data_IF_921699081742
#
_entry.id   IF_921699081742
#
_cell.length_a   1.000
_cell.length_b   1.000
_cell.length_c   1.000
_cell.angle_alpha   90.00
_cell.angle_beta   90.00
_cell.angle_gamma   90.00
#
_symmetry.space_group_name_H-M   'P 1'
#
loop_
_entity.id
_entity.type
_entity.pdbx_description
1 polymer ?
#
# COMPACT_ATOMS: atom_id res chain seq x y z
N UNK A 1 -15.72 -2.18 -23.44
CA UNK A 1 -16.39 -2.17 -22.47
C UNK A 1 -15.88 -2.14 -20.75
N UNK A 2 -14.46 -2.69 -20.80
CA UNK A 2 -13.95 -2.31 -19.50
C UNK A 2 -12.82 -0.99 -18.95
N UNK A 3 -13.29 0.08 -20.15
CA UNK A 3 -12.54 1.13 -19.68
C UNK A 3 -13.38 2.19 -19.03
N UNK A 4 -14.27 2.46 -19.38
CA UNK A 4 -15.83 2.80 -18.87
C UNK A 4 -16.29 2.24 -17.26
N UNK A 5 -16.20 0.95 -17.30
CA UNK A 5 -16.54 0.63 -16.18
C UNK A 5 -15.28 0.35 -14.91
N UNK A 6 -13.94 0.38 -15.34
CA UNK A 6 -12.60 1.03 -14.60
C UNK A 6 -12.84 2.35 -14.38
N UNK A 7 -13.30 3.05 -14.96
CA UNK A 7 -13.12 5.18 -14.81
C UNK A 7 -14.10 4.93 -13.51
N UNK A 8 -15.55 4.55 -14.19
CA UNK A 8 -16.48 4.17 -12.60
C UNK A 8 -16.42 3.84 -11.41
N UNK A 9 -15.81 2.91 -11.96
CA UNK A 9 -15.22 2.25 -10.08
C UNK A 9 -14.02 3.24 -9.45
N UNK A 10 -13.30 3.83 -10.68
CA UNK A 10 -11.93 4.13 -9.82
C UNK A 10 -13.34 5.74 -8.82
N UNK A 11 -13.89 6.09 -9.80
CA UNK A 11 -15.33 7.70 -9.54
C UNK A 11 -15.49 6.81 -8.02
N UNK A 12 -16.43 5.68 -8.27
CA UNK A 12 -16.61 5.57 -6.77
C UNK A 12 -16.21 4.85 -5.73
N UNK A 13 -15.08 4.57 -5.76
CA UNK A 13 -13.58 4.55 -5.11
C UNK A 13 -13.11 5.55 -4.55
N UNK A 14 -13.85 6.68 -4.97
CA UNK A 14 -12.96 8.30 -4.22
C UNK A 14 -14.35 8.84 -3.75
N UNK A 15 -15.75 8.46 -4.32
CA UNK A 15 -16.28 9.17 -3.79
C UNK A 15 -16.86 8.29 -2.08
N UNK A 16 -16.40 7.03 -2.38
CA UNK A 16 -16.63 6.12 -0.88
C UNK A 16 -15.58 6.67 0.37
N UNK A 17 -14.67 7.26 0.07
CA UNK A 17 -13.36 7.13 0.75
C UNK A 17 -13.55 9.18 0.99
N UNK A 18 -14.59 9.70 -0.45
CA UNK A 18 -14.16 11.20 0.25
C UNK A 18 -15.87 11.81 0.57
N UNK A 19 -16.97 11.08 0.75
CA UNK A 19 -18.10 11.67 0.80
C UNK A 19 -18.97 11.22 2.06
N UNK A 20 -17.86 11.18 3.18
CA UNK A 20 -18.21 10.87 4.38
C UNK A 20 -18.43 12.19 5.32
N UNK A 21 -18.37 13.17 4.72
CA UNK A 21 -18.12 15.38 5.21
C UNK A 21 -18.08 16.25 4.49
N UNK A 22 -18.60 17.45 5.30
CA UNK A 22 -18.37 18.38 3.57
C UNK A 22 -16.90 18.55 2.91
N UNK A 23 -16.39 18.81 1.84
CA UNK A 23 -15.30 19.27 1.59
C UNK A 23 -14.24 19.68 2.28
N UNK A 24 -14.18 20.89 2.61
CA UNK A 24 -13.39 21.80 3.53
C UNK A 24 -12.84 20.81 4.65
N UNK A 25 -13.80 20.18 5.49
CA UNK A 25 -13.22 18.99 6.77
C UNK A 25 -12.55 18.24 5.93
N UNK A 26 -13.00 17.44 4.51
CA UNK A 26 -12.11 16.16 4.03
C UNK A 26 -10.60 16.81 3.68
N UNK A 27 -10.82 17.97 3.20
CA UNK A 27 -9.55 18.49 2.41
C UNK A 27 -8.28 18.57 3.73
N UNK A 28 -8.93 19.04 4.99
CA UNK A 28 -8.45 19.27 6.47
C UNK A 28 -7.95 17.73 6.81
N UNK A 29 -8.87 16.53 6.75
CA UNK A 29 -8.23 15.36 7.24
C UNK A 29 -7.28 15.13 6.51
N UNK A 30 -7.41 15.19 5.16
CA UNK A 30 -6.31 14.90 4.09
C UNK A 30 -4.89 14.94 4.39
N UNK A 31 -4.56 16.37 5.15
CA UNK A 31 -3.67 17.01 5.47
C UNK A 31 -2.98 16.93 6.58
N UNK A 32 -4.04 16.54 7.78
CA UNK A 32 -3.38 16.40 9.38
C UNK A 32 -3.34 14.46 9.15
N UNK A 33 -3.79 13.64 8.82
CA UNK A 33 -3.56 12.49 9.17
C UNK A 33 -2.55 12.17 8.75
N UNK A 34 -1.69 12.24 7.71
CA UNK A 34 -0.47 11.77 6.82
C UNK A 34 0.55 12.46 7.63
N UNK A 35 0.17 13.86 8.47
CA UNK A 35 0.96 14.37 9.06
C UNK A 35 1.70 13.86 10.50
N UNK A 36 0.43 13.41 11.13
CA UNK A 36 0.44 13.16 12.26
C UNK A 36 1.24 11.74 12.38
N UNK A 37 1.17 10.74 11.02
CA UNK A 37 1.65 9.60 11.11
C UNK A 37 3.12 9.51 11.31
N UNK A 38 3.72 10.30 10.40
CA UNK A 38 5.28 10.95 10.64
C UNK A 38 5.81 11.11 11.96
N UNK A 39 5.06 12.15 12.64
CA UNK A 39 5.11 12.69 14.21
C UNK A 39 6.06 11.56 14.89
N UNK A 40 5.33 10.23 15.15
CA UNK A 40 5.69 9.09 15.54
C UNK A 40 7.26 8.77 15.27
N UNK A 41 7.87 8.94 14.06
CA UNK A 41 9.10 8.81 13.45
C UNK A 41 10.34 9.91 14.18
N UNK A 42 9.47 11.19 13.97
CA UNK A 42 10.31 12.24 14.30
C UNK A 42 10.57 12.20 15.80
N UNK A 43 9.40 11.95 15.87
CA UNK A 43 9.46 12.12 17.69
C UNK A 43 10.59 10.98 18.55
N UNK A 44 10.34 9.12 17.94
CA UNK A 44 11.43 8.53 17.95
C UNK A 44 12.85 8.73 18.05
N UNK A 45 12.84 9.44 16.96
CA UNK A 45 14.64 10.04 16.47
C UNK A 45 14.88 11.03 16.49
N UNK A 46 13.96 12.24 17.55
CA UNK A 46 14.43 13.55 17.72
C UNK A 46 14.52 13.46 19.27
N UNK A 47 14.02 13.05 19.62
CA UNK A 47 13.90 13.06 21.33
C UNK A 47 14.92 11.58 21.88
N UNK A 48 14.67 10.70 21.53
CA UNK A 48 15.65 9.54 22.27
C UNK A 48 17.17 8.96 21.07
N UNK A 49 17.11 9.90 20.11
CA UNK A 49 18.12 9.23 18.64
C UNK A 49 19.26 10.76 18.92
N UNK A 50 18.27 11.85 19.35
CA UNK A 50 19.69 13.02 19.08
C UNK A 50 19.90 13.63 17.57
N UNK A 51 19.82 12.69 16.36
CA UNK A 51 19.82 13.34 15.03
C UNK A 51 19.24 13.09 14.05
N UNK A 52 18.59 14.01 13.99
CA UNK A 52 17.47 14.73 12.65
C UNK A 52 17.81 14.72 11.10
N UNK A 53 19.44 14.38 11.22
CA UNK A 53 19.95 14.67 9.54
C UNK A 53 21.33 12.94 9.62
N UNK A 54 20.88 12.33 10.07
CA UNK A 54 21.53 10.79 10.14
C UNK A 54 20.74 10.37 8.89
N UNK A 55 21.79 9.79 8.01
CA UNK A 55 21.14 8.55 7.05
C UNK A 55 19.96 7.59 7.43
N UNK A 56 20.49 6.87 8.91
CA UNK A 56 18.75 6.11 9.81
C UNK A 56 18.08 7.18 9.60
N UNK A 57 17.70 7.80 10.10
CA UNK A 57 16.49 9.32 10.42
C UNK A 57 15.82 8.95 9.00
N UNK A 58 16.47 9.46 8.27
CA UNK A 58 15.84 9.46 6.47
C UNK A 58 15.50 7.92 6.17
N UNK A 59 16.27 7.52 6.20
CA UNK A 59 15.48 5.65 6.05
C UNK A 59 14.32 5.44 6.87
N UNK A 60 14.06 5.62 7.80
CA UNK A 60 13.34 5.58 9.23
C UNK A 60 12.27 6.39 8.19
N UNK A 61 12.14 7.39 8.11
CA UNK A 61 11.26 8.26 7.94
C UNK A 61 10.52 8.15 6.69
N UNK A 62 11.48 8.31 5.74
CA UNK A 62 11.02 7.98 4.43
C UNK A 62 10.08 7.03 3.84
N UNK A 63 11.13 5.67 4.72
CA UNK A 63 10.34 4.37 4.59
C UNK A 63 8.99 4.12 5.45
N UNK A 64 9.00 4.64 6.22
CA UNK A 64 7.45 4.84 7.34
C UNK A 64 6.32 5.65 6.24
N UNK A 65 7.27 6.17 5.84
CA UNK A 65 6.14 7.34 4.90
C UNK A 65 5.74 6.77 3.65
N UNK A 66 6.74 5.70 2.79
CA UNK A 66 6.13 4.89 1.60
C UNK A 66 5.60 4.41 2.18
N UNK A 67 5.73 3.07 3.27
CA UNK A 67 4.88 2.21 3.52
C UNK A 67 3.57 2.50 3.57
N UNK A 68 3.29 3.51 4.66
CA UNK A 68 2.24 4.47 4.91
C UNK A 68 0.91 4.24 3.65
N UNK A 69 1.64 4.74 2.83
CA UNK A 69 1.12 5.21 0.93
C UNK A 69 0.81 3.57 0.42
N UNK A 70 1.67 2.60 0.68
CA UNK A 70 1.30 1.23 0.10
C UNK A 70 0.46 0.41 1.37
N UNK A 71 0.76 0.37 1.65
CA UNK A 71 -0.05 -0.23 3.21
C UNK A 71 -1.65 0.08 3.09
N UNK A 72 -2.03 1.57 3.01
CA UNK A 72 -3.36 1.92 2.82
C UNK A 72 -4.09 1.63 1.77
N UNK A 73 -2.90 2.10 0.44
CA UNK A 73 -3.47 1.63 -0.83
C UNK A 73 -4.39 0.09 -0.64
N UNK A 74 -3.16 -0.74 -0.35
CA UNK A 74 -3.81 -2.32 -0.29
C UNK A 74 -4.55 -2.96 0.81
N UNK A 75 -4.83 -2.07 2.03
CA UNK A 75 -5.88 -2.43 2.97
C UNK A 75 -7.01 -2.14 2.80
N UNK A 76 -7.09 -1.18 2.15
CA UNK A 76 -8.32 -0.80 1.98
C UNK A 76 -8.96 -1.28 0.72
N UNK A 77 -8.11 -1.53 -0.58
CA UNK A 77 -8.71 -2.32 -1.21
C UNK A 77 -8.85 -3.46 -0.75
N UNK A 78 -7.94 -4.38 -0.11
CA UNK A 78 -8.76 -5.75 0.14
C UNK A 78 -9.90 -5.58 1.49
N UNK A 79 -10.25 -4.33 2.08
CA UNK A 79 -11.06 -4.09 3.13
C UNK A 79 -12.31 -4.13 1.80
N UNK A 80 -12.16 -3.13 1.03
CA UNK A 80 -13.51 -2.80 0.56
C UNK A 80 -14.64 -4.29 0.09
N UNK A 81 -14.03 -5.58 0.17
CA UNK A 81 -14.63 -6.35 0.18
C UNK A 81 -15.81 -6.84 1.25
N UNK A 82 -15.16 -6.40 2.25
CA UNK A 82 -16.34 -6.77 3.23
C UNK A 82 -17.34 -5.18 2.96
N UNK A 83 -17.09 -3.94 2.81
CA UNK A 83 -17.63 -2.88 3.05
C UNK A 83 -18.45 -3.31 1.49
N UNK A 84 -18.35 -3.76 0.67
CA UNK A 84 -19.40 -3.92 -0.49
C UNK A 84 -20.17 -5.07 -0.28
N UNK A 85 -20.08 -6.02 1.04
CA UNK A 85 -20.65 -7.32 1.02
C UNK A 85 -21.33 -6.68 2.85
N UNK A 86 -20.72 -6.61 3.41
CA UNK A 86 -21.85 -6.59 4.77
C UNK A 86 -22.19 -5.13 5.00
N UNK A 87 -21.30 -4.14 4.64
CA UNK A 87 -21.95 -3.01 4.93
C UNK A 87 -22.53 -2.17 3.99
N UNK A 88 -22.33 -2.24 2.93
CA UNK A 88 -23.06 -1.36 1.77
C UNK A 88 -24.38 -2.70 1.22
N UNK A 89 -23.86 -3.98 1.13
CA UNK A 89 -24.60 -4.97 0.96
C UNK A 89 -24.87 -5.06 -0.47
N UNK A 90 -23.97 -4.37 -1.31
CA UNK A 90 -23.95 -4.27 -2.87
C UNK A 90 -22.64 -5.20 -3.46
N UNK A 91 -22.15 -5.93 -2.95
CA UNK A 91 -21.27 -6.96 -3.77
C UNK A 91 -21.94 -7.82 -4.84
N UNK A 92 -23.08 -8.93 -4.26
CA UNK A 92 -24.22 -9.03 -5.33
C UNK A 92 -24.39 -8.13 -6.38
N UNK A 93 -24.61 -7.49 -6.55
CA UNK A 93 -25.30 -6.50 -6.98
C UNK A 93 -23.93 -6.32 -8.26
N UNK A 94 -23.09 -6.25 -7.61
CA UNK A 94 -21.60 -5.56 -8.80
C UNK A 94 -20.79 -6.66 -9.39
N UNK A 95 -21.58 -7.65 -8.71
CA UNK A 95 -21.01 -9.43 -9.49
C UNK A 95 -21.84 -9.46 -10.84
N UNK A 96 -23.32 -9.50 -10.70
CA UNK A 96 -24.39 -9.50 -11.60
C UNK A 96 -23.77 -8.41 -12.79
N UNK A 97 -23.16 -7.18 -12.56
CA UNK A 97 -23.23 -6.30 -13.05
C UNK A 97 -22.20 -6.53 -14.60
N UNK A 98 -22.31 -5.46 -15.56
CA UNK A 98 -21.49 -6.05 -16.95
C UNK A 98 -19.90 -5.60 -16.54
N UNK A 99 -19.42 -5.04 -15.27
CA UNK A 99 -18.15 -4.97 -14.91
C UNK A 99 -17.79 -6.24 -14.31
N UNK A 100 -16.61 -6.50 -14.77
CA UNK A 100 -16.28 -7.97 -14.20
C UNK A 100 -15.81 -7.33 -12.95
N UNK A 101 -15.51 -7.92 -11.49
CA UNK A 101 -15.78 -7.90 -10.04
C UNK A 101 -14.16 -7.64 -10.23
N UNK A 102 -12.62 -7.95 -10.90
CA UNK A 102 -11.66 -7.68 -11.06
C UNK A 102 -11.26 -6.23 -11.09
N UNK A 103 -12.25 -5.71 -12.13
CA UNK A 103 -12.02 -4.55 -12.95
C UNK A 103 -12.81 -3.51 -11.74
N UNK A 104 -13.64 -3.58 -10.99
CA UNK A 104 -14.36 -2.89 -9.81
C UNK A 104 -13.02 -3.00 -8.76
N UNK A 105 -12.64 -4.00 -8.63
CA UNK A 105 -11.79 -3.82 -7.17
C UNK A 105 -10.60 -3.42 -7.66
N UNK A 106 -9.77 -3.29 -9.14
CA UNK A 106 -8.90 -2.70 -9.12
C UNK A 106 -8.75 -1.22 -9.23
N UNK A 107 -10.40 -0.57 -9.99
CA UNK A 107 -10.96 0.64 -10.04
C UNK A 107 -10.77 1.23 -8.38
N UNK A 108 -11.39 0.84 -7.17
CA UNK A 108 -11.49 0.96 -5.79
C UNK A 108 -9.92 0.88 -5.52
N UNK A 109 -8.81 0.07 -5.86
CA UNK A 109 -7.39 0.47 -5.29
C UNK A 109 -6.82 1.81 -5.85
N UNK A 110 -7.30 2.01 -7.17
CA UNK A 110 -6.30 2.87 -8.00
C UNK A 110 -7.70 4.34 -7.35
N UNK A 111 -8.61 4.48 -7.06
CA UNK A 111 -9.51 5.32 -6.41
C UNK A 111 -8.57 5.71 -4.99
N UNK A 112 -7.77 4.76 -4.10
CA UNK A 112 -7.54 4.58 -3.27
C UNK A 112 -5.92 5.10 -3.59
N UNK A 113 -5.21 4.71 -4.29
CA UNK A 113 -3.87 5.22 -4.43
C UNK A 113 -3.76 6.71 -4.88
N UNK A 114 -5.44 7.01 -5.85
CA UNK A 114 -4.76 8.65 -5.99
C UNK A 114 -5.08 9.24 -5.01
N UNK A 115 -5.72 9.10 -4.15
CA UNK A 115 -6.28 9.82 -2.45
C UNK A 115 -5.20 9.76 -1.56
N UNK A 116 -4.38 8.24 -1.87
CA UNK A 116 -2.80 8.35 -0.90
C UNK A 116 -2.00 8.93 -1.74
N UNK A 117 -1.87 9.11 -2.90
CA UNK A 117 -0.60 10.10 -3.52
C UNK A 117 -1.06 11.34 -3.10
N UNK A 118 -2.15 11.73 -2.72
CA UNK A 118 -2.03 13.22 -3.28
C UNK A 118 -2.02 13.63 -1.32
N UNK A 119 -1.76 12.48 -0.21
CA UNK A 119 -1.49 12.94 1.07
C UNK A 119 -0.14 12.88 1.41
N UNK A 120 0.71 11.84 0.61
CA UNK A 120 2.02 11.80 0.48
C UNK A 120 2.48 12.74 0.01
N UNK A 121 2.29 13.14 -1.14
CA UNK A 121 2.70 14.88 -1.56
C UNK A 121 2.44 15.61 -0.80
N UNK A 122 1.64 15.71 -0.29
CA UNK A 122 1.12 16.95 0.69
C UNK A 122 2.11 16.90 1.94
N UNK A 123 2.60 15.59 2.39
CA UNK A 123 3.36 15.24 3.56
C UNK A 123 5.11 15.86 3.41
N UNK A 124 5.54 15.29 1.94
CA UNK A 124 7.01 15.19 1.47
C UNK A 124 7.16 16.94 1.37
N UNK A 125 5.93 17.91 0.51
CA UNK A 125 6.01 19.10 0.36
C UNK A 125 6.46 19.70 1.92
N UNK A 126 5.44 18.93 2.96
CA UNK A 126 5.52 19.60 4.48
C UNK A 126 7.18 19.62 5.11
N UNK A 127 7.43 18.23 5.10
CA UNK A 127 8.49 17.60 6.01
C UNK A 127 10.21 18.31 5.46
N UNK A 128 9.77 18.11 3.92
CA UNK A 128 11.15 18.21 3.63
C UNK A 128 11.77 19.76 3.59
N UNK A 129 10.66 20.86 3.34
CA UNK A 129 11.20 22.46 3.72
C UNK A 129 11.42 22.50 5.62
N UNK A 130 10.83 21.64 6.28
CA UNK A 130 10.83 22.04 7.72
C UNK A 130 11.83 21.42 8.20
N UNK A 131 12.46 20.23 7.62
CA UNK A 131 13.70 19.79 8.25
C UNK A 131 14.87 19.90 7.34
N UNK A 132 15.02 20.41 6.44
CA UNK A 132 15.62 20.83 5.50
C UNK A 132 16.68 19.66 5.14
N UNK A 133 15.51 19.04 4.70
CA UNK A 133 16.60 17.95 4.20
C UNK A 133 16.80 17.64 2.59
N UNK A 134 18.21 17.29 2.27
CA UNK A 134 18.86 17.60 1.28
C UNK A 134 18.30 16.17 -0.03
N UNK A 135 17.96 15.95 -0.70
CA UNK A 135 17.51 15.59 -2.04
C UNK A 135 18.03 15.40 -3.14
N UNK A 136 18.54 14.45 -3.72
CA UNK A 136 19.13 14.01 -4.72
C UNK A 136 17.96 13.47 -5.74
N UNK A 137 17.12 14.20 -6.39
CA UNK A 137 16.09 13.75 -6.96
C UNK A 137 16.21 12.84 -8.32
N UNK A 138 15.65 12.16 -8.52
CA UNK A 138 15.52 11.14 -9.60
C UNK A 138 14.25 10.56 -10.27
N UNK A 139 13.79 11.06 -11.28
CA UNK A 139 12.35 10.98 -12.17
C UNK A 139 11.97 9.38 -12.11
N UNK A 140 13.20 8.80 -12.89
CA UNK A 140 12.86 7.29 -12.96
C UNK A 140 12.74 6.58 -12.07
N UNK A 141 13.35 6.46 -11.12
CA UNK A 141 13.33 5.57 -10.13
C UNK A 141 11.98 6.03 -9.39
N UNK A 142 11.30 7.30 -9.43
CA UNK A 142 10.33 7.36 -8.69
C UNK A 142 8.74 7.02 -9.57
N UNK A 143 9.31 7.11 -10.69
CA UNK A 143 7.99 6.78 -11.86
C UNK A 143 7.68 4.92 -11.90
N UNK A 144 8.48 4.49 -11.80
CA UNK A 144 8.92 3.35 -11.68
C UNK A 144 8.56 2.51 -10.03
N UNK A 145 9.26 3.17 -8.97
CA UNK A 145 8.27 2.70 -7.78
C UNK A 145 7.08 2.87 -7.17
N UNK A 146 6.66 3.92 -8.00
CA UNK A 146 4.69 4.70 -7.59
C UNK A 146 4.03 3.68 -8.68
N UNK A 147 5.14 3.50 -9.95
CA UNK A 147 3.78 2.57 -10.96
C UNK A 147 3.79 1.10 -10.61
N UNK A 148 4.92 0.51 -10.89
CA UNK A 148 5.42 -1.20 -10.70
C UNK A 148 5.21 -1.27 -9.03
N UNK A 149 5.50 -0.56 -8.00
CA UNK A 149 5.10 -1.11 -6.58
C UNK A 149 3.66 -0.55 -6.45
N UNK A 150 2.92 0.08 -7.16
CA UNK A 150 1.29 0.05 -6.88
C UNK A 150 0.75 -1.52 -7.67
N UNK A 151 1.49 -1.59 -8.61
CA UNK A 151 1.05 -3.45 -9.36
C UNK A 151 1.05 -4.12 -8.01
N UNK A 152 2.52 -4.12 -7.33
CA UNK A 152 2.96 -5.40 -6.53
C UNK A 152 2.01 -4.96 -5.41
N UNK A 153 1.39 -4.08 -5.00
CA UNK A 153 0.76 -3.80 -3.84
C UNK A 153 -0.69 -3.99 -4.21
N UNK A 154 -1.17 -3.62 -5.00
CA UNK A 154 -2.50 -4.42 -5.95
C UNK A 154 -2.54 -5.66 -5.86
N UNK A 155 -1.12 -6.49 -6.12
CA UNK A 155 -1.30 -8.22 -6.05
C UNK A 155 -1.67 -8.46 -5.08
N UNK A 156 -0.72 -8.16 -3.40
CA UNK A 156 -1.21 -8.05 -2.33
C UNK A 156 -2.63 -8.23 -1.88
N UNK A 157 -3.29 -6.92 -2.30
CA UNK A 157 -4.66 -6.26 -2.28
C UNK A 157 -5.76 -7.70 -2.94
N UNK A 158 -5.36 -8.28 -3.77
CA UNK A 158 -5.71 -9.04 -4.44
C UNK A 158 -6.28 -10.18 -3.67
N UNK A 159 -4.73 -10.66 -3.74
CA UNK A 159 -4.66 -11.99 -2.83
C UNK A 159 -5.35 -11.78 -1.05
N UNK A 160 -5.69 -10.40 -0.53
CA UNK A 160 -6.34 -10.74 0.71
C UNK A 160 -7.57 -10.30 0.14
N UNK A 161 -8.11 -9.64 -0.77
CA UNK A 161 -9.58 -9.82 -1.24
C UNK A 161 -10.12 -11.06 -1.68
N UNK A 162 -9.06 -12.12 -1.56
CA UNK A 162 -9.67 -13.37 -2.30
C UNK A 162 -9.83 -14.05 -0.64
N UNK A 163 -9.24 -13.83 0.04
CA UNK A 163 -9.55 -14.29 1.37
C UNK A 163 -10.52 -13.68 2.23
N UNK A 164 -10.83 -12.43 1.96
CA UNK A 164 -11.92 -11.72 2.27
C UNK A 164 -13.47 -12.64 1.57
N UNK A 165 -12.94 -12.64 0.58
CA UNK A 165 -14.49 -13.54 -0.54
C UNK A 165 -14.62 -14.93 0.25
N UNK A 166 -14.16 -15.49 0.66
CA UNK A 166 -14.01 -16.55 1.51
C UNK A 166 -13.91 -16.59 2.85
N UNK A 167 -13.91 -15.40 3.59
CA UNK A 167 -13.83 -15.70 5.11
C UNK A 167 -15.60 -15.30 5.49
N UNK A 168 -16.29 -15.90 6.30
CA UNK A 168 -17.43 -15.64 6.48
C UNK A 168 -17.43 -14.80 7.60
N UNK A 169 -16.49 -14.60 8.48
CA UNK A 169 -16.25 -13.93 9.94
C UNK A 169 -15.39 -12.99 9.59
N UNK A 170 -15.31 -11.66 9.50
CA UNK A 170 -14.97 -10.42 9.46
C UNK A 170 -14.09 -9.77 10.84
N UNK A 171 -13.12 -10.53 10.89
CA UNK A 171 -11.93 -10.04 11.92
C UNK A 171 -10.71 -8.96 11.36
N UNK A 172 -11.48 -7.58 12.21
CA UNK A 172 -10.49 -6.36 11.95
C UNK A 172 -9.30 -6.87 12.11
N UNK A 173 -9.25 -7.48 13.51
CA UNK A 173 -8.14 -7.88 14.19
C UNK A 173 -6.54 -8.32 12.93
N UNK A 174 -6.73 -9.00 12.22
CA UNK A 174 -6.20 -9.22 11.26
C UNK A 174 -4.95 -8.79 10.65
N UNK A 175 -6.48 -7.30 10.07
CA UNK A 175 -5.32 -6.03 9.79
C UNK A 175 -3.98 -5.32 10.27
N UNK A 176 -4.61 -5.44 11.77
CA UNK A 176 -4.23 -4.72 12.33
C UNK A 176 -2.54 -5.53 12.44
N UNK A 177 -2.95 -6.98 13.22
CA UNK A 177 -1.30 -7.92 12.78
C UNK A 177 -0.48 -7.96 11.43
N UNK A 178 -1.46 -7.68 10.75
CA UNK A 178 -0.47 -7.62 9.20
C UNK A 178 -0.19 -6.45 9.01
N UNK A 179 -0.78 -5.15 9.33
CA UNK A 179 -0.12 -4.43 9.15
C UNK A 179 1.17 -3.95 9.78
N UNK A 180 1.01 -4.43 11.40
CA UNK A 180 2.24 -4.35 12.21
C UNK A 180 3.40 -5.50 11.65
N UNK A 181 3.21 -6.81 11.15
CA UNK A 181 4.04 -7.55 10.64
C UNK A 181 4.52 -6.99 9.31
N UNK A 182 3.92 -6.34 8.70
CA UNK A 182 4.24 -5.92 7.26
C UNK A 182 5.51 -4.77 7.23
N UNK A 183 5.08 -3.67 8.09
CA UNK A 183 5.73 -2.71 8.81
C UNK A 183 7.32 -3.41 8.89
N UNK A 184 7.43 -4.18 9.62
CA UNK A 184 8.34 -4.85 9.82
C UNK A 184 9.43 -5.79 9.11
N UNK A 185 8.67 -6.14 8.35
CA UNK A 185 9.08 -7.25 7.23
C UNK A 185 9.61 -6.32 6.39
N UNK A 186 8.95 -5.27 5.50
CA UNK A 186 8.97 -4.26 4.44
C UNK A 186 10.72 -3.38 4.77
N UNK A 187 11.28 -3.28 5.54
CA UNK A 187 12.32 -2.72 6.27
C UNK A 187 11.81 -1.04 6.17
N UNK A 188 9.88 -0.86 6.45
CA UNK A 188 10.34 0.63 6.76
C UNK A 188 10.62 1.57 7.44
N UNK A 189 10.74 0.75 9.12
CA UNK A 189 11.08 1.70 9.47
C UNK A 189 12.85 1.42 10.24
N UNK A 190 12.80 -0.03 9.69
CA UNK A 190 14.29 -0.82 10.79
C UNK A 190 14.72 -1.58 9.36
N UNK A 191 16.06 -0.80 9.37
CA UNK A 191 16.52 -1.89 7.75
C UNK A 191 17.13 -4.06 7.87
N UNK A 192 16.55 -4.32 7.07
CA UNK A 192 16.21 -5.41 7.00
C UNK A 192 17.40 -6.47 7.89
N UNK A 193 18.13 -5.89 7.42
CA UNK A 193 20.02 -6.36 8.01
C UNK A 193 19.66 -6.58 9.20
N UNK A 194 19.08 -6.10 10.40
CA UNK A 194 18.77 -6.83 11.85
C UNK A 194 17.76 -7.58 11.96
N UNK A 195 16.92 -8.11 10.55
CA UNK A 195 16.32 -8.99 10.93
C UNK A 195 16.61 -10.42 10.97
N UNK A 196 16.37 -11.76 11.44
CA UNK A 196 16.95 -13.11 11.54
C UNK A 196 16.63 -13.70 10.03
N UNK A 197 17.47 -14.37 10.08
CA UNK A 197 17.84 -14.81 8.78
C UNK A 197 16.36 -15.38 7.61
N UNK A 198 15.47 -16.50 8.27
CA UNK A 198 14.07 -16.16 7.50
C UNK A 198 13.82 -15.09 7.46
N UNK A 199 13.36 -14.08 8.11
CA UNK A 199 12.56 -13.17 8.17
C UNK A 199 13.77 -11.44 7.22
N UNK A 200 15.19 -11.94 7.09
CA UNK A 200 15.35 -11.22 6.25
C UNK A 200 15.70 -11.82 4.70
N UNK A 201 15.67 -13.20 4.49
CA UNK A 201 15.14 -13.58 3.64
C UNK A 201 13.88 -13.22 2.78
N UNK A 202 12.76 -13.45 3.40
CA UNK A 202 11.80 -13.04 3.27
C UNK A 202 11.75 -11.62 3.20
N UNK A 203 11.93 -10.56 3.77
CA UNK A 203 12.01 -9.05 3.47
C UNK A 203 12.43 -9.24 2.02
N UNK A 204 13.55 -9.85 1.32
CA UNK A 204 14.20 -9.37 -0.06
C UNK A 204 13.86 -9.66 -0.90
N UNK A 205 12.45 -10.48 -1.12
CA UNK A 205 12.01 -11.04 -1.80
C UNK A 205 10.13 -10.72 -1.59
N UNK A 206 10.07 -9.21 -0.69
CA UNK A 206 9.03 -8.93 -0.51
C UNK A 206 8.72 -7.46 -1.46
N UNK A 207 7.50 -7.49 -1.92
CA UNK A 207 7.37 -6.62 -3.21
C UNK A 207 7.36 -4.94 -2.35
N UNK A 208 7.08 -5.25 -1.07
CA UNK A 208 6.87 -3.70 -0.48
C UNK A 208 8.43 -3.62 0.30
N UNK A 209 9.20 -4.13 0.05
CA UNK A 209 10.47 -4.22 0.71
C UNK A 209 11.24 -3.07 -0.44
N UNK A 210 11.47 -3.63 -1.65
CA UNK A 210 12.09 -3.47 -3.18
C UNK A 210 11.58 -1.99 -3.32
N UNK A 211 9.96 -1.70 -3.24
CA UNK A 211 9.07 -0.63 -3.68
C UNK A 211 9.79 0.83 -3.07
N UNK A 212 9.43 0.57 -1.32
CA UNK A 212 9.96 1.06 -0.37
C UNK A 212 11.35 1.82 -0.88
N UNK A 213 12.47 0.62 -0.72
CA UNK A 213 13.77 0.59 -1.19
C UNK A 213 13.83 1.69 -2.71
N UNK A 214 12.97 1.35 -3.37
CA UNK A 214 13.39 2.09 -5.38
C UNK A 214 12.87 3.60 -4.44
N UNK A 215 11.79 3.68 -3.92
CA UNK A 215 11.29 5.05 -3.47
C UNK A 215 12.63 6.03 -2.71
N UNK A 216 12.62 5.22 -2.09
CA UNK A 216 14.23 5.91 -1.03
C UNK A 216 15.38 6.48 -2.08
N UNK A 217 15.60 5.49 -3.07
CA UNK A 217 16.19 5.73 -4.04
C UNK A 217 16.29 7.04 -5.29
N UNK A 218 15.12 7.01 -5.23
CA UNK A 218 14.84 8.14 -6.11
C UNK A 218 14.51 9.71 -5.16
N UNK A 219 14.52 9.31 -4.23
CA UNK A 219 14.84 10.67 -3.42
C UNK A 219 16.35 11.21 -2.96
N UNK A 220 17.42 10.16 -2.92
CA UNK A 220 18.60 10.30 -2.25
C UNK A 220 19.54 9.71 -3.43
N UNK A 221 19.24 9.11 -4.20
CA UNK A 221 19.84 8.62 -5.11
C UNK A 221 20.99 7.59 -4.64
N UNK A 222 20.96 6.77 -3.62
CA UNK A 222 22.06 6.15 -2.46
C UNK A 222 21.03 5.37 -2.05
N UNK A 223 21.92 4.19 -1.80
CA UNK A 223 20.65 2.92 -0.44
C UNK A 223 21.30 3.96 0.74
N UNK A 224 20.05 3.80 1.48
CA UNK A 224 20.32 4.38 3.02
C UNK A 224 21.12 3.57 3.93
N UNK A 225 20.66 1.91 3.40
CA UNK A 225 21.10 1.13 4.05
C UNK A 225 22.17 0.21 3.70
N UNK A 226 23.10 -0.38 5.11
CA UNK A 226 23.70 -1.59 3.92
C UNK A 226 22.98 -3.03 3.23
N UNK A 227 21.28 -3.03 3.67
CA UNK A 227 20.74 -3.96 2.99
C UNK A 227 21.36 -4.10 1.61
N UNK A 228 20.92 -3.31 0.49
CA UNK A 228 21.32 -3.01 -0.97
C UNK A 228 22.53 -2.37 -1.28
N UNK A 229 23.33 -2.10 -0.59
CA UNK A 229 24.04 -1.38 -0.47
C UNK A 229 25.24 -1.45 -1.57
N UNK A 230 25.88 -2.94 -1.85
CA UNK A 230 26.66 -3.79 -2.55
C UNK A 230 25.95 -4.12 -3.69
N UNK A 231 24.81 -4.33 -3.84
CA UNK A 231 23.81 -4.48 -5.30
C UNK A 231 24.24 -3.41 -6.58
N UNK A 232 24.64 -3.66 -7.29
CA UNK A 232 23.96 -3.01 -8.59
C UNK A 232 22.65 -2.97 -9.20
N UNK A 233 22.76 -1.25 -9.32
CA UNK A 233 21.19 -0.71 -9.74
C UNK A 233 20.75 -1.59 -10.97
N UNK A 234 21.49 -2.03 -11.73
CA UNK A 234 20.55 -3.45 -12.65
C UNK A 234 19.72 -4.50 -12.00
N UNK A 235 20.90 -5.01 -10.90
CA UNK A 235 20.58 -6.34 -10.07
C UNK A 235 19.13 -6.17 -9.40
N UNK A 236 19.35 -4.91 -8.83
CA UNK A 236 18.46 -4.02 -7.61
C UNK A 236 16.93 -4.20 -8.57
N UNK A 237 16.89 -3.17 -9.28
CA UNK A 237 15.85 -2.78 -11.05
C UNK A 237 15.43 -4.44 -10.96
N UNK A 238 15.84 -5.60 -11.26
CA UNK A 238 15.39 -6.97 -11.48
C UNK A 238 15.09 -7.44 -10.64
N UNK A 239 15.77 -7.70 -9.59
CA UNK A 239 14.34 -8.20 -8.38
C UNK A 239 13.19 -6.86 -7.82
N UNK A 240 13.20 -5.65 -8.12
CA UNK A 240 12.28 -5.22 -7.96
C UNK A 240 11.07 -5.24 -9.28
N UNK A 241 11.38 -5.55 -9.89
CA UNK A 241 10.40 -5.98 -11.11
C UNK A 241 9.93 -7.38 -11.17
N UNK A 242 10.91 -8.44 -10.50
CA UNK A 242 10.51 -9.70 -10.24
C UNK A 242 9.47 -9.91 -8.71
N UNK A 243 9.65 -8.86 -7.71
CA UNK A 243 8.78 -9.77 -6.86
C UNK A 243 7.28 -8.37 -6.75
N UNK A 244 7.73 -7.56 -7.67
CA UNK A 244 6.01 -6.99 -8.13
C UNK A 244 5.30 -7.14 -8.64
N UNK A 245 5.90 -8.25 -10.10
CA UNK A 245 5.36 -8.66 -10.82
C UNK A 245 4.72 -10.11 -10.14
N UNK A 246 5.59 -10.91 -9.85
CA UNK A 246 5.06 -12.15 -8.77
C UNK A 246 3.67 -11.95 -8.01
N UNK A 247 3.79 -11.17 -7.05
CA UNK A 247 3.23 -10.60 -6.40
C UNK A 247 1.45 -10.18 -7.08
N UNK A 248 1.49 -9.57 -8.10
CA UNK A 248 0.34 -9.65 -8.61
C UNK A 248 0.03 -10.53 -9.30
N UNK A 249 0.62 -11.71 -10.26
CA UNK A 249 0.35 -12.65 -10.90
C UNK A 249 -0.24 -13.65 -9.70
N UNK A 250 0.10 -14.16 -8.86
CA UNK A 250 0.05 -14.50 -7.38
C UNK A 250 -0.97 -14.35 -6.99
N UNK A 251 -1.57 -12.80 -6.86
CA UNK A 251 -2.58 -12.02 -6.36
C UNK A 251 -3.60 -12.49 -7.17
N UNK A 252 -3.58 -11.99 -8.50
CA UNK A 252 -4.89 -11.96 -9.28
C UNK A 252 -5.08 -13.45 -9.26
N UNK A 253 -4.10 -14.88 -9.14
CA UNK A 253 -4.81 -16.47 -9.62
C UNK A 253 -5.60 -16.47 -8.13
N UNK A 254 -5.04 -16.29 -7.06
CA UNK A 254 -5.43 -16.15 -5.73
C UNK A 254 -7.12 -15.66 -5.57
N UNK A 255 -7.34 -14.12 -6.29
CA UNK A 255 -8.59 -13.68 -6.32
C UNK A 255 -9.24 -14.29 -7.30
N UNK A 256 -9.08 -14.81 -8.32
CA UNK A 256 -10.12 -15.74 -9.07
C UNK A 256 -10.50 -17.00 -8.88
N UNK A 257 -9.76 -17.74 -8.17
CA UNK A 257 -9.74 -19.11 -7.38
C UNK A 257 -10.72 -18.59 -6.62
N UNK A 258 -10.86 -17.86 -5.79
CA UNK A 258 -11.53 -17.63 -4.33
C UNK A 258 -12.96 -16.67 -4.90
N UNK A 259 -12.96 -16.11 -6.04
CA UNK A 259 -14.08 -15.21 -6.17
C UNK A 259 -15.31 -16.73 -7.17
N UNK A 260 -14.15 -17.61 -7.87
CA UNK A 260 -14.99 -18.88 -8.25
C UNK A 260 -15.92 -19.57 -7.19
N UNK A 261 -15.05 -19.72 -6.53
CA UNK A 261 -15.00 -20.57 -5.37
C UNK A 261 -16.69 -19.97 -4.16
N UNK A 262 -16.16 -18.79 -3.83
CA UNK A 262 -16.69 -18.12 -3.26
C UNK A 262 -18.51 -17.74 -4.29
N UNK A 263 -18.65 -17.61 -5.21
CA UNK A 263 -20.49 -17.92 -6.10
C UNK A 263 -20.56 -19.02 -5.92
N UNK A 264 -19.78 -20.40 -6.23
CA UNK A 264 -20.33 -21.52 -5.77
C UNK A 264 -20.53 -21.84 -4.93
N UNK A 265 -19.51 -21.67 -3.40
CA UNK A 265 -20.27 -21.88 -2.14
C UNK A 265 -21.44 -20.92 -1.45
N UNK A 266 -21.90 -19.97 -2.56
CA UNK A 266 -22.95 -19.45 -1.74
C UNK A 266 -22.21 -18.25 -1.28
N UNK A 267 -20.99 -17.87 -0.98
CA UNK A 267 -20.40 -17.26 0.53
C UNK A 267 -20.80 -15.26 0.33
N UNK A 268 -20.95 -15.04 -1.14
CA UNK A 268 -21.68 -13.30 -1.44
C UNK A 268 -22.64 -13.26 -0.68
N UNK A 269 -23.71 -14.29 -0.18
CA UNK A 269 -24.85 -13.81 0.34
C UNK A 269 -25.11 -14.16 2.12
N UNK A 270 -23.73 -14.85 2.35
CA UNK A 270 -23.66 -14.82 3.70
C UNK A 270 -23.45 -13.65 4.23
N UNK A 271 -24.07 -12.66 4.98
CA UNK A 271 -23.65 -11.50 5.72
C UNK A 271 -23.84 -11.76 7.28
N UNK A 272 -22.87 -11.52 8.33
CA UNK A 272 -22.59 -12.05 9.59
C UNK A 272 -23.58 -10.53 10.92
N UNK A 273 -24.08 -9.91 9.78
CA UNK A 273 -24.89 -8.98 10.70
C UNK A 273 -23.78 -8.09 12.15
N UNK A 274 -22.81 -7.06 11.32
CA UNK A 274 -22.59 -6.46 11.72
C UNK A 274 -23.31 -5.03 12.40
#
# INVERSE_FOLDING_TARGET
MGMKGLIASVYIGIQVESNWTKKPLYLLYLFASPIASIFTVIIIYGMLGGNLKSDLFYFALFGSLFYYFLADTFFNTAFSVIDDREHYRVLKYIIVSKTKYFTYTLGRGVGKAILTLISITMNLLWIIPVLKIHISFQLFPLIAGLSVGFVGALGLALAFSGYYLLSIRSETSLMDVLFGGLFLISGAMFSPTILPGFLKTLATYFPLTSTIEMLRFAFFGKHLSQFLAGTPFSQFFGLFLMTNLISFVVGFVLFELALKSAIKKGYLDITTAF
#
